data_IF_001826380095
#
_entry.id   IF_001826380095
#
_cell.length_a   1.000
_cell.length_b   1.000
_cell.length_c   1.000
_cell.angle_alpha   90.00
_cell.angle_beta   90.00
_cell.angle_gamma   90.00
#
_symmetry.space_group_name_H-M   'P 1'
#
loop_
_entity.id
_entity.type
_entity.pdbx_description
1 polymer ?
#
# COMPACT_ATOMS: atom_id res chain seq x y z
N UNK A 1 0.09 22.38 0.42
CA UNK A 1 0.38 20.68 0.21
C UNK A 1 -0.93 19.94 -1.06
N UNK A 2 -0.75 19.93 -2.00
CA UNK A 2 -1.65 18.87 -3.06
C UNK A 2 -1.86 17.86 -1.87
N UNK A 3 -1.85 16.82 -1.09
CA UNK A 3 -2.32 16.25 -0.48
C UNK A 3 -3.67 16.61 0.67
N UNK A 4 -3.45 17.56 1.46
CA UNK A 4 -4.05 18.67 1.91
C UNK A 4 -5.37 19.10 1.16
N UNK A 5 -4.82 19.64 0.04
CA UNK A 5 -6.09 20.48 -1.23
C UNK A 5 -6.55 19.21 -1.76
N UNK A 6 -6.25 17.75 -1.85
CA UNK A 6 -7.05 16.64 -2.53
C UNK A 6 -8.24 15.93 -1.01
N UNK A 7 -7.77 16.23 0.01
CA UNK A 7 -7.94 15.95 1.42
C UNK A 7 -9.67 16.48 1.45
N UNK A 8 -9.52 18.26 0.97
CA UNK A 8 -10.46 19.36 1.19
C UNK A 8 -11.97 18.55 0.25
N UNK A 9 -11.52 18.12 -0.90
CA UNK A 9 -12.47 17.91 -2.18
C UNK A 9 -13.52 16.88 -1.92
N UNK A 10 -14.93 17.72 -2.15
CA UNK A 10 -15.84 16.86 -1.56
C UNK A 10 -16.12 15.45 -1.97
N UNK A 11 -15.61 15.36 -2.94
CA UNK A 11 -15.81 13.96 -3.43
C UNK A 11 -15.04 13.32 -3.06
N UNK A 12 -13.99 13.52 -2.48
CA UNK A 12 -13.03 12.51 -1.76
C UNK A 12 -13.03 11.88 -0.20
N UNK A 13 -12.85 11.14 -0.25
CA UNK A 13 -13.27 10.29 0.86
C UNK A 13 -12.11 10.54 2.08
N UNK A 14 -11.08 9.89 1.38
CA UNK A 14 -9.56 9.58 1.90
C UNK A 14 -8.37 9.71 0.85
N UNK A 15 -7.18 10.13 1.05
CA UNK A 15 -6.13 10.47 0.81
C UNK A 15 -4.85 9.72 1.41
N UNK A 16 -3.99 8.76 1.26
CA UNK A 16 -2.89 8.31 1.43
C UNK A 16 -1.62 8.82 0.38
N UNK A 17 -0.35 7.94 0.72
CA UNK A 17 0.59 8.36 0.15
C UNK A 17 1.92 7.23 0.65
N UNK A 18 2.45 6.64 -0.46
CA UNK A 18 3.16 5.62 -0.30
C UNK A 18 4.03 5.74 -1.90
N UNK A 19 5.52 5.18 -1.26
CA UNK A 19 6.61 5.46 -2.28
C UNK A 19 6.47 4.57 -3.78
N UNK A 20 5.60 3.40 -3.13
CA UNK A 20 5.63 2.82 -4.88
C UNK A 20 3.32 2.46 -4.79
N UNK A 21 3.23 2.44 -5.79
CA UNK A 21 1.71 2.00 -6.25
C UNK A 21 1.43 0.83 -5.71
N UNK A 22 0.31 0.65 -5.65
CA UNK A 22 -0.28 -0.96 -5.29
C UNK A 22 -0.11 -1.64 -6.18
N UNK A 23 -0.08 -1.18 -7.40
CA UNK A 23 0.32 -1.97 -8.90
C UNK A 23 1.80 -2.14 -8.97
N UNK A 24 2.62 -0.75 -8.68
CA UNK A 24 3.86 -0.72 -9.07
C UNK A 24 4.61 -2.35 -8.56
N UNK A 25 6.22 -2.22 -9.10
CA UNK A 25 6.65 -2.70 -8.40
C UNK A 25 7.48 -2.46 -6.72
N UNK A 26 6.77 -2.78 -5.85
CA UNK A 26 7.66 -2.42 -4.49
C UNK A 26 9.12 -3.06 -4.47
N UNK A 27 9.75 -2.88 -3.68
CA UNK A 27 11.05 -2.41 -3.26
C UNK A 27 11.22 -3.81 -2.87
N UNK A 28 12.39 -4.85 -3.07
CA UNK A 28 12.23 -6.20 -2.80
C UNK A 28 13.70 -6.25 -1.77
N UNK A 29 13.75 -7.44 -0.99
CA UNK A 29 14.75 -8.56 -0.49
C UNK A 29 14.80 -9.58 0.21
N UNK A 30 15.56 -10.57 0.01
CA UNK A 30 15.57 -11.41 0.62
C UNK A 30 15.04 -11.41 2.15
N UNK A 31 13.87 -12.27 2.33
CA UNK A 31 12.89 -12.68 3.47
C UNK A 31 14.22 -13.76 4.61
N UNK A 32 14.58 -13.51 5.27
CA UNK A 32 15.33 -14.40 6.05
C UNK A 32 14.33 -14.85 7.36
N UNK A 33 14.96 -16.45 7.60
CA UNK A 33 14.53 -17.05 8.85
C UNK A 33 15.65 -16.42 9.77
N UNK A 34 15.50 -16.64 11.24
CA UNK A 34 16.42 -16.37 12.25
C UNK A 34 17.76 -17.09 12.02
N UNK A 35 17.66 -18.49 11.79
CA UNK A 35 18.83 -18.87 11.20
C UNK A 35 20.07 -18.83 9.92
N UNK A 36 19.14 -17.51 9.48
CA UNK A 36 19.83 -17.38 8.00
C UNK A 36 19.36 -17.82 7.06
N UNK A 37 18.69 -18.49 7.10
CA UNK A 37 18.22 -19.16 5.64
C UNK A 37 17.22 -18.55 5.17
N UNK A 38 17.70 -18.29 3.45
CA UNK A 38 16.32 -17.67 2.88
C UNK A 38 15.09 -17.96 2.19
N UNK A 39 14.10 -17.43 2.96
CA UNK A 39 12.35 -18.23 2.93
C UNK A 39 11.90 -17.90 1.89
N UNK A 40 12.17 -16.84 1.36
CA UNK A 40 11.13 -15.69 -0.31
C UNK A 40 11.57 -14.68 -0.43
N UNK A 41 11.27 -13.88 -1.39
CA UNK A 41 11.47 -12.78 -1.81
C UNK A 41 10.70 -11.87 -1.19
N UNK A 42 11.13 -10.89 -0.11
CA UNK A 42 9.98 -9.72 0.47
C UNK A 42 9.88 -8.78 -0.27
N UNK A 43 8.51 -8.11 0.08
CA UNK A 43 8.42 -6.97 -0.86
C UNK A 43 8.19 -6.11 0.29
N UNK A 44 8.30 -4.80 0.28
CA UNK A 44 8.05 -3.92 1.00
C UNK A 44 7.52 -2.25 0.36
N UNK A 45 7.22 -1.50 1.37
CA UNK A 45 6.77 -0.24 0.55
C UNK A 45 6.55 0.47 1.91
N UNK A 46 7.57 1.51 1.58
CA UNK A 46 6.70 2.63 2.87
C UNK A 46 5.64 3.53 2.35
N UNK A 47 5.05 3.99 3.35
CA UNK A 47 3.54 3.92 3.35
C UNK A 47 3.09 5.28 4.57
N UNK A 48 2.11 6.34 4.32
CA UNK A 48 1.82 7.12 6.12
C UNK A 48 0.97 5.75 6.44
N UNK A 49 0.38 5.83 7.90
CA UNK A 49 -0.01 5.49 8.60
C UNK A 49 -1.22 5.06 8.12
N UNK A 50 -2.17 5.92 7.47
CA UNK A 50 -3.33 5.64 6.59
C UNK A 50 -3.20 5.03 6.11
N UNK A 51 -2.77 4.69 5.42
CA UNK A 51 -2.39 3.80 4.38
C UNK A 51 -3.48 2.25 4.09
N UNK A 52 -3.49 1.55 4.86
CA UNK A 52 -4.14 0.60 5.09
C UNK A 52 -5.58 1.06 4.86
N UNK A 53 -6.29 1.92 6.06
CA UNK A 53 -7.22 2.25 5.84
C UNK A 53 -8.19 3.09 4.58
N UNK A 54 -7.38 3.59 3.68
CA UNK A 54 -8.13 4.20 2.63
C UNK A 54 -7.94 3.41 1.47
N UNK A 55 -6.91 2.06 1.49
CA UNK A 55 -6.56 1.42 0.58
C UNK A 55 -7.99 0.13 1.03
N UNK A 56 -8.24 0.18 2.02
CA UNK A 56 -9.09 -0.76 2.26
C UNK A 56 -8.53 -2.47 2.27
N UNK A 57 -7.65 -2.42 3.12
CA UNK A 57 -6.41 -3.45 3.45
C UNK A 57 -7.11 -3.63 5.39
N UNK A 58 -7.61 -5.08 5.41
CA UNK A 58 -8.34 -5.28 6.86
C UNK A 58 -6.79 -5.94 7.87
N UNK A 59 -6.50 -4.78 8.71
CA UNK A 59 -6.14 -5.57 9.49
C UNK A 59 -6.54 -6.59 10.67
N UNK A 60 -5.85 -7.65 10.82
CA UNK A 60 -6.81 -9.22 11.35
C UNK A 60 -5.74 -9.06 12.84
N UNK A 61 -4.89 -8.88 13.15
CA UNK A 61 -4.40 -8.77 14.02
C UNK A 61 -3.22 -7.37 14.54
N UNK A 62 -3.73 -7.13 15.79
CA UNK A 62 -2.46 -6.00 16.28
C UNK A 62 -3.43 -4.51 15.92
N UNK A 63 -2.52 -3.94 15.49
CA UNK A 63 -2.92 -3.15 15.50
C UNK A 63 -2.70 -1.90 13.96
N UNK A 64 -3.18 -0.62 13.89
CA UNK A 64 -2.68 -0.23 12.82
C UNK A 64 -1.39 0.76 13.42
N UNK A 65 -0.13 1.43 12.56
CA UNK A 65 0.76 2.03 12.56
C UNK A 65 0.41 3.37 12.82
N UNK A 66 1.21 3.56 13.80
CA UNK A 66 1.27 4.98 14.77
C UNK A 66 2.54 5.69 14.71
N UNK A 67 3.25 5.08 14.04
CA UNK A 67 4.99 5.92 14.21
C UNK A 67 5.32 5.60 13.37
N UNK A 68 6.67 6.26 12.75
CA UNK A 68 7.73 5.44 11.70
C UNK A 68 8.33 4.42 12.59
N UNK A 69 8.69 3.44 11.77
CA UNK A 69 9.26 2.24 12.12
C UNK A 69 8.46 0.73 12.85
N UNK A 70 7.03 1.44 12.59
CA UNK A 70 5.68 0.36 12.75
C UNK A 70 5.83 -0.30 12.12
N UNK A 71 5.66 -1.85 11.50
CA UNK A 71 5.49 -2.43 10.46
C UNK A 71 3.70 -3.41 10.62
N UNK A 72 3.64 -3.29 10.02
CA UNK A 72 2.70 -4.21 9.00
C UNK A 72 2.94 -5.70 8.42
N UNK A 73 2.73 -6.65 8.50
CA UNK A 73 3.31 -7.73 7.36
C UNK A 73 1.78 -8.14 7.56
N UNK A 74 2.22 -8.98 6.13
CA UNK A 74 0.58 -10.38 5.80
C UNK A 74 0.67 -11.40 6.38
N UNK A 75 -0.58 -11.85 6.03
CA UNK A 75 -0.65 -13.51 6.54
C UNK A 75 0.21 -14.22 6.13
N UNK A 76 1.09 -14.22 4.36
CA UNK A 76 2.10 -15.20 3.81
C UNK A 76 3.40 -14.78 4.44
N UNK A 77 3.99 -13.58 5.42
CA UNK A 77 4.88 -13.79 5.71
C UNK A 77 4.99 -14.08 7.13
N UNK A 78 3.56 -14.26 7.90
CA UNK A 78 3.77 -14.56 9.73
C UNK A 78 3.63 -15.94 9.15
N UNK A 79 2.93 -16.85 7.79
CA UNK A 79 3.45 -18.54 7.75
C UNK A 79 4.55 -18.77 7.46
N UNK A 80 5.65 -17.93 6.90
CA UNK A 80 6.48 -18.05 6.24
C UNK A 80 7.81 -18.06 7.38
N UNK A 81 7.74 -17.19 8.25
CA UNK A 81 8.26 -17.06 9.68
C UNK A 81 7.94 -17.88 10.61
N UNK A 82 6.85 -18.51 10.74
CA UNK A 82 5.92 -19.91 11.19
C UNK A 82 6.08 -19.04 12.92
N UNK A 83 5.50 -17.89 12.84
CA UNK A 83 5.07 -17.14 14.11
C UNK A 83 3.69 -17.29 14.21
N UNK A 84 3.63 -18.70 14.84
CA UNK A 84 2.55 -19.49 15.69
C UNK A 84 1.94 -18.67 16.63
N UNK A 85 3.09 -18.17 18.00
CA UNK A 85 2.18 -17.51 18.87
C UNK A 85 1.97 -15.96 18.69
N UNK A 86 2.14 -15.56 17.76
CA UNK A 86 1.55 -14.39 17.38
C UNK A 86 2.89 -13.53 16.83
N UNK A 87 2.33 -12.19 16.04
CA UNK A 87 3.15 -11.54 14.95
C UNK A 87 3.65 -10.51 15.79
N UNK A 88 3.18 -9.41 16.58
CA UNK A 88 3.15 -8.48 16.89
C UNK A 88 4.23 -8.30 18.27
N UNK A 89 4.73 -7.68 18.06
CA UNK A 89 6.17 -7.31 18.53
C UNK A 89 7.46 -8.04 18.06
N UNK A 90 7.57 -8.76 16.74
CA UNK A 90 8.31 -9.60 16.23
C UNK A 90 9.13 -8.39 15.52
N UNK A 91 10.51 -8.82 15.17
CA UNK A 91 10.94 -8.10 14.08
C UNK A 91 11.73 -9.14 12.98
N UNK A 92 11.73 -8.53 11.81
CA UNK A 92 12.17 -9.14 10.65
C UNK A 92 13.86 -8.43 10.64
N UNK A 93 14.28 -10.03 10.23
CA UNK A 93 15.85 -9.30 10.13
C UNK A 93 16.34 -8.52 9.31
N UNK A 94 17.05 -7.64 9.63
CA UNK A 94 17.54 -7.00 8.24
C UNK A 94 16.49 -5.54 7.42
N UNK A 95 15.56 -5.55 8.76
CA UNK A 95 14.52 -4.49 8.57
C UNK A 95 13.90 -3.73 9.88
N UNK A 96 14.17 -2.34 9.67
CA UNK A 96 14.31 -1.80 11.09
C UNK A 96 12.38 -1.80 11.44
N UNK A 97 12.52 -1.33 12.57
CA UNK A 97 11.06 -1.19 12.84
C UNK A 97 10.87 -2.52 13.81
N UNK A 98 9.35 -2.85 14.36
CA UNK A 98 8.61 -3.53 14.96
C UNK A 98 7.60 -4.05 14.59
N UNK A 99 6.89 -4.84 14.44
CA UNK A 99 5.74 -5.30 13.68
C UNK A 99 4.72 -5.03 14.80
N UNK A 100 3.45 -4.26 14.32
CA UNK A 100 2.28 -3.92 15.26
C UNK A 100 1.06 -4.38 14.71
N UNK A 101 1.36 -5.26 13.94
CA UNK A 101 -0.11 -5.50 13.24
C UNK A 101 -0.23 -7.05 11.99
N UNK A 102 -0.58 -7.64 11.71
CA UNK A 102 -1.07 -8.65 10.30
C UNK A 102 -2.25 -8.17 9.58
N UNK A 103 -1.91 -7.72 8.42
CA UNK A 103 -3.25 -7.74 7.69
C UNK A 103 -3.40 -8.49 6.64
N UNK A 104 -4.66 -9.06 5.87
CA UNK A 104 -5.00 -9.80 5.34
C UNK A 104 -4.46 -9.13 4.12
N UNK A 105 -3.92 -11.29 3.32
CA UNK A 105 -3.28 -10.68 2.01
C UNK A 105 -4.26 -10.40 1.42
N UNK A 106 -3.66 -8.93 0.52
CA UNK A 106 -4.11 -8.34 -0.85
C UNK A 106 -4.28 -9.32 -1.52
N UNK A 107 -5.80 -9.77 -1.64
CA UNK A 107 -6.46 -10.54 -3.02
C UNK A 107 -7.23 -9.63 -4.01
N UNK A 108 -5.64 -9.28 -4.90
CA UNK A 108 -6.82 -9.15 -5.82
C UNK A 108 -6.62 -10.27 -7.05
N UNK A 109 -7.25 -10.70 -7.69
CA UNK A 109 -7.82 -11.89 -8.24
C UNK A 109 -6.58 -11.00 -9.66
N UNK A 110 -5.91 -10.19 -10.08
CA UNK A 110 -5.24 -9.36 -11.03
C UNK A 110 -3.41 -9.77 -10.25
N UNK A 111 -3.56 -9.80 -9.62
CA UNK A 111 -1.84 -9.73 -8.62
C UNK A 111 -1.18 -11.44 -8.61
N UNK A 112 -0.61 -11.80 -9.49
CA UNK A 112 0.05 -13.09 -9.31
C UNK A 112 0.94 -12.86 -8.11
N UNK A 113 1.17 -11.58 -7.31
CA UNK A 113 1.97 -11.30 -6.53
C UNK A 113 1.51 -11.75 -5.18
N UNK A 114 -0.02 -12.50 -4.72
CA UNK A 114 -0.95 -12.42 -3.55
C UNK A 114 -0.74 -13.26 -2.82
N UNK A 115 0.52 -13.90 -2.83
CA UNK A 115 0.90 -15.16 -1.85
C UNK A 115 2.38 -14.61 -1.86
N UNK A 116 2.84 -13.44 -2.07
CA UNK A 116 4.32 -13.00 -1.44
C UNK A 116 4.05 -12.29 -0.58
N UNK A 117 5.19 -12.97 0.36
CA UNK A 117 5.38 -11.77 1.59
C UNK A 117 5.57 -10.14 1.40
N UNK A 118 5.06 -9.39 1.99
CA UNK A 118 5.13 -8.42 2.41
C UNK A 118 4.91 -7.53 3.62
N UNK A 119 5.74 -6.38 3.24
CA UNK A 119 5.55 -5.33 4.71
C UNK A 119 5.39 -4.25 4.18
N UNK A 120 4.30 -3.25 4.77
CA UNK A 120 4.33 -1.96 5.21
C UNK A 120 5.12 -1.65 5.95
N UNK A 121 6.12 -0.56 6.07
CA UNK A 121 6.80 -0.03 6.23
C UNK A 121 5.94 2.21 7.31
N UNK A 122 5.81 2.49 8.09
CA UNK A 122 4.28 3.07 8.14
C UNK A 122 5.91 4.77 8.46
N UNK A 123 5.38 5.45 7.77
CA UNK A 123 6.24 6.66 7.71
C UNK A 123 5.58 8.19 7.73
N UNK A 124 6.44 9.68 8.13
CA UNK A 124 5.75 10.52 7.86
C UNK A 124 5.73 11.32 6.68
N UNK A 125 7.79 11.04 6.31
CA UNK A 125 8.45 11.90 5.54
C UNK A 125 8.89 11.52 4.57
N UNK A 126 8.87 10.19 3.78
CA UNK A 126 9.25 9.47 2.66
C UNK A 126 8.70 9.04 1.89
N UNK A 127 7.51 9.16 1.62
CA UNK A 127 6.63 8.02 1.23
C UNK A 127 5.98 9.62 -0.02
N UNK A 128 6.83 10.11 -0.73
CA UNK A 128 6.25 11.20 -1.63
C UNK A 128 5.88 10.64 -3.03
N UNK A 129 5.78 9.43 -3.54
CA UNK A 129 5.80 9.23 -5.06
C UNK A 129 4.81 8.98 -5.07
N UNK A 130 3.55 8.41 -5.01
CA UNK A 130 2.42 8.09 -5.06
C UNK A 130 0.95 8.40 -4.29
N UNK A 131 0.27 9.04 -4.43
CA UNK A 131 -0.97 9.61 -4.07
C UNK A 131 -2.14 8.34 -4.26
N UNK A 132 -2.67 7.59 -3.60
CA UNK A 132 -4.25 7.31 -3.35
C UNK A 132 -5.01 7.80 -3.06
N UNK A 133 -6.05 7.78 -3.98
CA UNK A 133 -7.04 8.46 -2.91
C UNK A 133 -8.48 7.32 -3.36
N UNK A 134 -9.12 7.49 -2.10
CA UNK A 134 -10.60 6.59 -2.33
C UNK A 134 -11.32 7.96 -2.50
N UNK A 135 -12.36 7.66 -3.42
CA UNK A 135 -13.34 8.67 -3.91
C UNK A 135 -14.92 8.02 -3.31
N UNK A 136 -15.62 9.15 -3.36
CA UNK A 136 -16.95 8.76 -2.60
C UNK A 136 -17.51 8.69 -4.22
N UNK A 137 -19.27 7.51 -3.84
CA UNK A 137 -19.86 7.64 -4.52
C UNK A 137 -20.70 8.49 -5.64
N UNK A 138 -21.20 8.90 -6.53
CA UNK A 138 -20.72 7.79 -7.55
C UNK A 138 -19.38 8.28 -8.04
N UNK A 139 -18.93 6.90 -8.11
CA UNK A 139 -17.20 6.29 -8.39
C UNK A 139 -17.05 7.08 -9.94
N UNK A 140 -17.42 7.03 -11.13
CA UNK A 140 -16.72 7.11 -12.22
C UNK A 140 -16.91 9.17 -12.54
N UNK A 141 -18.13 9.83 -12.16
CA UNK A 141 -18.55 11.32 -11.79
C UNK A 141 -16.71 11.71 -10.81
N UNK A 142 -16.79 11.58 -9.81
CA UNK A 142 -16.04 12.15 -9.04
C UNK A 142 -14.62 12.06 -9.05
N UNK A 143 -14.35 10.54 -10.07
CA UNK A 143 -13.29 10.74 -10.66
C UNK A 143 -12.69 11.97 -12.11
N UNK A 144 -14.22 12.03 -12.67
CA UNK A 144 -14.19 13.33 -13.48
C UNK A 144 -14.02 14.47 -13.30
N UNK A 145 -14.42 14.78 -12.28
CA UNK A 145 -14.81 16.04 -11.33
C UNK A 145 -12.84 16.30 -10.20
N UNK A 146 -12.60 15.56 -9.88
CA UNK A 146 -11.10 15.35 -9.52
C UNK A 146 -10.18 15.49 -10.27
N UNK A 147 -10.04 15.08 -11.68
CA UNK A 147 -9.06 15.44 -12.77
C UNK A 147 -9.50 16.63 -13.29
N UNK A 148 -10.48 17.47 -13.38
CA UNK A 148 -10.87 18.15 -13.77
C UNK A 148 -10.15 19.39 -12.91
N UNK A 149 -10.40 19.39 -11.62
CA UNK A 149 -9.93 19.98 -10.09
C UNK A 149 -8.23 19.99 -10.10
N UNK A 150 -7.69 19.09 -10.87
CA UNK A 150 -6.24 18.70 -10.83
C UNK A 150 -5.70 19.93 -11.93
N UNK A 151 -6.56 19.64 -13.08
CA UNK A 151 -5.87 20.19 -14.23
C UNK A 151 -5.87 21.80 -14.13
N UNK A 152 -7.17 22.18 -13.26
CA UNK A 152 -7.29 23.92 -13.34
C UNK A 152 -6.69 23.90 -12.44
N UNK A 153 -6.69 23.78 -11.49
CA UNK A 153 -5.82 24.23 -9.93
C UNK A 153 -4.44 24.00 -9.64
N UNK A 154 -3.72 22.89 -10.37
CA UNK A 154 -2.28 22.51 -10.37
C UNK A 154 -1.87 22.34 -12.16
N UNK A 155 -1.86 23.37 -13.11
CA UNK A 155 -2.23 23.33 -13.91
C UNK A 155 -0.32 22.63 -15.11
N UNK A 156 0.35 22.97 -13.35
CA UNK A 156 2.17 22.51 -14.24
C UNK A 156 2.45 21.23 -12.91
N UNK A 157 1.33 20.83 -12.31
CA UNK A 157 2.08 19.00 -12.08
C UNK A 157 1.13 18.01 -12.81
N UNK A 158 1.98 17.33 -13.38
CA UNK A 158 1.62 16.26 -13.98
C UNK A 158 0.66 15.24 -13.41
N UNK A 159 -0.27 15.47 -13.25
CA UNK A 159 -0.91 14.33 -12.01
C UNK A 159 -2.43 14.42 -12.71
N UNK A 160 -3.04 13.05 -13.01
CA UNK A 160 -4.07 12.32 -13.71
C UNK A 160 -4.36 11.18 -12.86
N UNK A 161 -5.28 11.39 -12.08
CA UNK A 161 -5.50 10.17 -11.66
C UNK A 161 -6.50 8.93 -12.06
N UNK A 162 -6.25 7.25 -12.04
CA UNK A 162 -7.14 6.56 -12.89
C UNK A 162 -7.37 5.19 -11.46
N UNK A 163 -8.75 4.82 -12.16
CA UNK A 163 -9.05 3.42 -11.54
C UNK A 163 -8.11 2.56 -11.46
N UNK A 164 -7.86 2.15 -10.07
CA UNK A 164 -7.50 0.96 -9.52
C UNK A 164 -7.59 -0.39 -10.61
N UNK A 165 -8.54 -0.11 -11.07
CA UNK A 165 -9.65 -1.21 -11.93
C UNK A 165 -9.43 -1.43 -13.17
N UNK A 166 -8.98 0.09 -13.72
CA UNK A 166 -8.91 0.37 -14.90
C UNK A 166 -7.39 0.13 -15.50
N UNK A 167 -6.48 0.30 -14.68
CA UNK A 167 -5.04 0.58 -14.92
C UNK A 167 -5.02 -1.79 -14.46
N UNK A 168 -5.67 -2.04 -14.01
CA UNK A 168 -5.61 -3.40 -13.56
C UNK A 168 -5.98 -4.33 -15.09
N UNK A 169 -7.23 -3.49 -15.74
CA UNK A 169 -7.56 -4.26 -16.92
C UNK A 169 -6.38 -4.36 -18.16
N UNK A 170 -5.72 -2.48 -18.25
CA UNK A 170 -4.36 -2.38 -19.18
C UNK A 170 -3.33 -3.48 -19.07
N UNK A 171 -3.19 -3.82 -17.67
CA UNK A 171 -1.95 -4.50 -17.92
C UNK A 171 -2.05 -5.96 -18.43
N UNK A 172 -4.11 -6.65 -17.71
CA UNK A 172 -4.38 -7.50 -18.91
C UNK A 172 -4.24 -7.60 -20.32
N UNK A 173 -4.36 -6.47 -20.80
CA UNK A 173 -4.22 -6.65 -22.18
C UNK A 173 -2.59 -6.57 -22.88
N UNK A 174 -2.17 -6.18 -22.36
CA UNK A 174 -0.27 -6.66 -22.67
C UNK A 174 -0.02 -8.45 -22.50
N UNK A 175 -0.91 -8.32 -21.33
CA UNK A 175 0.22 -10.11 -20.84
C UNK A 175 -1.28 -10.80 -22.14
N UNK A 176 -2.08 -10.75 -22.74
CA UNK A 176 -3.00 -11.59 -23.73
C UNK A 176 -2.76 -11.03 -24.85
N UNK A 177 -2.04 -10.21 -25.48
CA UNK A 177 -1.39 -10.27 -26.88
C UNK A 177 -0.21 -10.68 -26.99
#
# INVERSE_FOLDING_TARGET
HIKDELRRQPMVEGVTVATHSVLGQYWTRGLMSNDGKRLATLNFNYCHYNYPEVMGIKIIEGTPMKKGGDLLVNEELVRLMRWTDGAVGKRVNNVAGTVVGVFRDIRNESFYAAQSPIILIGTEEQANHTFDVRLKEPFDENLKRLNEYMEKTFPDVSLHFMSVDHMVKDLYKDVYR
#
